data_IF_221836247109
#
_entry.id   IF_221836247109
#
_cell.length_a   1.000
_cell.length_b   1.000
_cell.length_c   1.000
_cell.angle_alpha   90.00
_cell.angle_beta   90.00
_cell.angle_gamma   90.00
#
_symmetry.space_group_name_H-M   'P 1'
#
loop_
_entity.id
_entity.type
_entity.pdbx_description
1 polymer ?
#
# COMPACT_ATOMS: atom_id res chain seq x y z
N UNK A 1 10.59 -3.15 4.86
CA UNK A 1 10.86 -4.06 3.77
C UNK A 1 10.93 -3.43 2.56
N UNK A 2 11.96 -3.41 1.91
CA UNK A 2 11.82 -3.20 0.91
C UNK A 2 11.79 -4.62 -0.21
N UNK A 3 10.90 -4.25 -1.30
CA UNK A 3 10.97 -5.77 -2.68
C UNK A 3 10.88 -4.61 -3.50
N UNK A 4 11.46 -5.72 -4.10
CA UNK A 4 12.08 -5.24 -6.06
C UNK A 4 12.29 -6.96 -6.89
N UNK A 5 12.89 -7.66 -6.27
CA UNK A 5 13.03 -9.14 -7.01
C UNK A 5 12.01 -9.37 -7.96
N UNK A 6 12.49 -9.68 -9.48
CA UNK A 6 11.79 -9.88 -10.60
C UNK A 6 10.59 -8.89 -10.52
N UNK A 7 10.38 -7.98 -10.09
CA UNK A 7 9.59 -6.91 -10.15
C UNK A 7 10.06 -5.72 -11.32
N UNK A 8 9.26 -5.04 -11.36
CA UNK A 8 9.19 -3.58 -12.53
C UNK A 8 9.45 -2.51 -11.89
N UNK A 9 9.43 -2.73 -10.55
CA UNK A 9 10.11 -1.47 -9.64
C UNK A 9 10.15 -1.78 -8.47
N UNK A 10 10.71 -0.63 -7.47
CA UNK A 10 10.60 -0.92 -6.06
C UNK A 10 9.70 -0.58 -5.53
N UNK A 11 8.72 -1.57 -4.37
CA UNK A 11 7.57 -1.22 -3.27
C UNK A 11 8.57 -1.51 -1.97
N UNK A 12 7.87 -0.78 -0.86
CA UNK A 12 8.27 -0.86 0.49
C UNK A 12 6.74 -1.74 1.37
N UNK A 13 6.95 -2.00 2.02
CA UNK A 13 6.62 -2.38 3.06
C UNK A 13 6.50 -1.80 4.30
N UNK A 14 6.03 -0.58 5.18
CA UNK A 14 5.99 -0.23 6.38
C UNK A 14 5.15 -0.48 7.50
N UNK A 15 6.16 -0.78 8.71
CA UNK A 15 5.04 -1.27 9.96
C UNK A 15 5.56 -0.54 10.45
N UNK A 16 4.48 0.08 11.61
CA UNK A 16 4.26 1.41 12.24
C UNK A 16 4.88 0.73 13.77
N UNK A 17 5.44 1.57 14.81
CA UNK A 17 5.65 0.96 16.03
C UNK A 17 4.32 0.87 16.97
N UNK A 18 4.40 -0.53 17.74
CA UNK A 18 2.89 -0.98 18.22
C UNK A 18 3.48 -1.30 19.66
N UNK A 19 2.38 -1.72 20.08
CA UNK A 19 2.72 -2.25 21.33
C UNK A 19 2.92 -3.72 21.38
N UNK A 20 3.83 -4.22 22.26
CA UNK A 20 4.03 -5.64 22.20
C UNK A 20 3.78 -5.84 23.42
N UNK A 21 2.71 -7.52 23.14
CA UNK A 21 2.21 -7.89 24.66
C UNK A 21 3.73 -8.94 24.78
N UNK A 22 4.08 -8.77 26.07
CA UNK A 22 5.42 -9.33 26.71
C UNK A 22 5.21 -11.13 27.07
N UNK A 23 3.76 -11.18 27.67
CA UNK A 23 3.82 -12.73 27.82
C UNK A 23 3.61 -13.34 26.28
N UNK A 24 2.97 -13.09 25.19
CA UNK A 24 2.93 -13.91 23.88
C UNK A 24 3.39 -13.18 22.76
N UNK A 25 4.13 -12.43 23.09
CA UNK A 25 5.36 -11.67 22.01
C UNK A 25 4.49 -11.78 20.85
N UNK A 26 3.16 -10.80 21.06
CA UNK A 26 2.19 -10.41 19.64
C UNK A 26 2.62 -9.29 19.95
N UNK A 27 2.04 -8.85 18.68
CA UNK A 27 1.95 -7.20 18.14
C UNK A 27 0.74 -6.67 18.65
N UNK A 28 -0.41 -5.74 19.34
CA UNK A 28 -1.51 -4.86 19.19
C UNK A 28 -1.50 -4.03 18.56
N UNK A 29 -2.60 -3.39 18.07
CA UNK A 29 -3.16 -2.66 17.30
C UNK A 29 -2.87 -1.41 17.73
N UNK A 30 -2.27 -1.06 18.75
CA UNK A 30 -2.11 0.29 19.62
C UNK A 30 -0.61 0.73 19.17
N UNK A 31 -0.25 2.16 18.61
CA UNK A 31 0.30 2.94 17.99
C UNK A 31 1.29 3.11 19.78
N UNK A 32 2.54 2.90 19.94
CA UNK A 32 3.66 3.74 20.73
C UNK A 32 4.84 4.39 20.43
N UNK A 33 5.33 5.22 21.30
CA UNK A 33 6.65 5.39 20.98
C UNK A 33 6.44 6.98 19.90
N UNK A 34 7.70 6.92 19.08
CA UNK A 34 7.85 7.82 17.68
C UNK A 34 6.67 7.89 17.12
N UNK A 35 5.84 6.91 16.74
CA UNK A 35 4.71 6.66 16.22
C UNK A 35 3.48 8.07 16.06
N UNK A 36 3.37 7.87 17.76
CA UNK A 36 2.42 9.10 18.52
C UNK A 36 3.09 10.36 18.01
N UNK A 37 4.18 10.85 18.03
CA UNK A 37 4.75 12.37 17.91
C UNK A 37 4.33 12.40 16.37
N UNK A 38 3.64 11.43 15.20
CA UNK A 38 3.53 11.76 14.00
C UNK A 38 2.27 12.75 13.82
N UNK A 39 1.55 11.86 14.83
CA UNK A 39 0.13 12.35 14.58
C UNK A 39 -0.52 11.97 15.89
N UNK A 40 -1.16 12.77 16.78
CA UNK A 40 -1.92 12.85 18.24
C UNK A 40 -3.00 11.97 17.95
N UNK A 41 -3.78 11.88 16.65
CA UNK A 41 -4.88 11.36 16.47
C UNK A 41 -5.31 9.75 16.04
N UNK A 42 -4.17 9.63 15.69
CA UNK A 42 -4.15 8.05 15.59
C UNK A 42 -3.77 7.37 16.80
N UNK A 43 -4.16 6.25 17.00
CA UNK A 43 -4.05 5.63 18.24
C UNK A 43 -3.69 3.99 17.80
N UNK A 44 -4.67 3.74 16.69
CA UNK A 44 -4.23 2.75 16.40
C UNK A 44 -3.27 2.45 14.55
N UNK A 45 -2.95 1.64 14.20
CA UNK A 45 -2.75 0.87 12.85
C UNK A 45 -3.08 1.56 11.90
N UNK A 46 -4.54 1.40 12.03
CA UNK A 46 -5.86 1.27 11.06
C UNK A 46 -6.17 2.98 11.05
N UNK A 47 -5.90 3.61 12.42
CA UNK A 47 -6.40 5.27 11.77
C UNK A 47 -5.08 5.56 11.29
N UNK A 48 -3.90 5.14 11.61
CA UNK A 48 -2.84 5.90 10.93
C UNK A 48 -2.85 5.58 9.19
N UNK A 49 -3.43 4.47 8.75
CA UNK A 49 -3.64 4.25 7.17
C UNK A 49 -4.48 5.26 6.94
N UNK A 50 -5.47 5.56 7.41
CA UNK A 50 -6.64 6.73 6.89
C UNK A 50 -5.73 8.04 6.93
N UNK A 51 -5.29 8.45 7.83
CA UNK A 51 -4.71 9.80 8.13
C UNK A 51 -3.90 10.21 7.17
N UNK A 52 -4.57 11.54 6.68
CA UNK A 52 -3.15 12.35 5.75
C UNK A 52 -2.39 12.65 5.92
N UNK A 53 -1.66 12.79 7.58
CA UNK A 53 -0.57 13.49 7.91
C UNK A 53 0.15 12.17 7.68
N UNK A 54 -0.01 10.90 8.38
CA UNK A 54 0.83 9.52 8.17
C UNK A 54 1.18 9.38 6.74
N UNK A 55 0.32 9.92 5.73
CA UNK A 55 0.75 9.50 4.17
C UNK A 55 1.54 10.48 3.58
N UNK A 56 1.45 12.15 4.37
CA UNK A 56 2.35 12.99 3.85
C UNK A 56 3.65 12.73 4.49
N UNK A 57 3.76 12.26 5.62
CA UNK A 57 5.08 12.07 6.16
C UNK A 57 5.83 10.69 5.60
N UNK A 58 5.20 9.70 5.67
CA UNK A 58 5.95 9.20 4.68
C UNK A 58 6.39 9.04 3.21
N UNK A 59 5.10 9.92 2.56
CA UNK A 59 5.79 10.14 0.86
C UNK A 59 6.90 10.99 1.18
N UNK A 60 6.53 12.15 1.53
CA UNK A 60 8.06 13.13 2.32
C UNK A 60 9.36 12.40 2.59
N UNK A 61 9.17 11.51 3.38
CA UNK A 61 10.54 10.60 3.30
C UNK A 61 11.02 9.84 2.33
N UNK A 62 10.11 9.39 1.46
CA UNK A 62 10.26 8.42 0.57
C UNK A 62 11.06 9.72 -0.87
N UNK A 63 10.35 10.28 -0.93
CA UNK A 63 10.63 11.33 -1.61
C UNK A 63 11.95 11.85 -1.60
N UNK A 64 12.32 12.29 -0.56
CA UNK A 64 13.74 12.57 0.30
C UNK A 64 14.70 11.40 0.31
N UNK A 65 14.84 10.23 -0.20
CA UNK A 65 15.21 8.73 -0.41
C UNK A 65 15.47 9.11 -1.78
N UNK A 66 14.49 9.15 -2.83
CA UNK A 66 14.18 9.12 -4.23
C UNK A 66 14.95 10.36 -4.73
N UNK A 67 15.13 11.79 -3.63
CA UNK A 67 16.03 12.78 -4.21
C UNK A 67 17.63 12.56 -4.23
N UNK A 68 17.59 12.01 -3.39
CA UNK A 68 19.06 11.49 -3.04
C UNK A 68 20.00 10.65 -3.74
N UNK A 69 20.50 11.72 -4.40
CA UNK A 69 21.93 10.63 -5.72
C UNK A 69 22.96 9.63 -4.89
N UNK A 70 23.32 9.62 -3.84
CA UNK A 70 23.77 8.65 -3.49
C UNK A 70 23.18 7.31 -3.12
N UNK A 71 21.73 7.44 -2.12
CA UNK A 71 21.30 6.42 -2.12
C UNK A 71 20.05 5.91 -3.36
N UNK A 72 19.96 6.76 -4.07
CA UNK A 72 19.11 6.30 -5.51
C UNK A 72 20.00 6.87 -6.50
N UNK A 73 20.78 5.64 -6.65
CA UNK A 73 21.98 6.02 -7.82
C UNK A 73 21.21 5.92 -9.40
N UNK A 74 19.86 5.22 -9.27
CA UNK A 74 19.22 4.78 -10.30
C UNK A 74 18.15 4.64 -10.49
N UNK A 75 17.31 5.56 -11.52
CA UNK A 75 15.58 4.86 -11.23
C UNK A 75 15.25 3.39 -11.23
N UNK A 76 15.65 2.64 -11.15
CA UNK A 76 15.73 1.17 -10.88
C UNK A 76 15.66 0.97 -9.03
N UNK A 77 16.64 2.29 -8.14
CA UNK A 77 16.62 2.46 -7.22
C UNK A 77 15.34 3.49 -6.53
N UNK A 78 14.57 3.74 -7.44
CA UNK A 78 13.39 4.44 -6.46
C UNK A 78 12.32 3.70 -6.19
N UNK A 79 11.91 4.29 -5.13
CA UNK A 79 10.60 3.45 -4.55
C UNK A 79 9.47 4.18 -4.65
N UNK A 80 8.42 3.60 -5.28
CA UNK A 80 7.50 4.01 -6.06
C UNK A 80 6.20 3.94 -5.06
N UNK A 81 6.42 2.81 -4.72
CA UNK A 81 4.86 2.47 -4.11
C UNK A 81 5.14 1.74 -2.47
N UNK A 82 4.33 2.33 -1.75
CA UNK A 82 4.40 2.13 -0.51
C UNK A 82 3.02 1.33 0.11
N UNK A 83 3.11 1.04 1.37
CA UNK A 83 1.75 0.13 1.91
C UNK A 83 2.17 0.12 3.71
N UNK A 84 1.52 0.50 4.43
CA UNK A 84 1.49 0.36 5.86
C UNK A 84 1.36 -0.93 6.16
N UNK A 85 1.66 -1.53 7.07
CA UNK A 85 1.09 -3.19 7.69
C UNK A 85 0.33 -2.87 8.56
N UNK A 86 -0.61 -4.15 9.06
CA UNK A 86 -1.24 -3.64 10.20
C UNK A 86 -0.51 -4.04 11.61
N UNK A 87 0.50 -4.77 11.44
CA UNK A 87 1.33 -5.03 12.63
C UNK A 87 2.88 -5.31 12.31
N UNK A 88 3.66 -5.50 13.01
CA UNK A 88 4.95 -5.63 12.80
C UNK A 88 5.40 -6.94 12.83
N UNK A 89 7.13 -7.21 12.06
CA UNK A 89 7.17 -8.76 12.28
C UNK A 89 7.43 -9.28 13.47
N UNK A 90 6.99 -10.76 13.55
CA UNK A 90 6.98 -11.20 14.95
C UNK A 90 8.09 -12.36 14.55
N UNK A 91 8.22 -13.19 15.98
CA UNK A 91 9.10 -14.44 15.95
C UNK A 91 7.84 -15.22 16.08
N UNK A 92 6.57 -15.54 16.41
CA UNK A 92 5.66 -16.50 16.40
C UNK A 92 5.30 -16.51 15.39
N UNK A 93 5.16 -15.61 14.07
CA UNK A 93 4.47 -15.90 13.16
C UNK A 93 6.01 -16.24 11.96
N UNK A 94 7.44 -16.52 12.66
CA UNK A 94 8.29 -17.16 11.98
C UNK A 94 8.51 -15.81 10.26
N UNK A 95 7.98 -14.67 10.65
CA UNK A 95 8.40 -14.04 10.29
C UNK A 95 10.14 -13.57 10.24
N UNK A 96 10.52 -13.37 11.25
CA UNK A 96 11.59 -13.47 12.14
C UNK A 96 12.37 -14.83 12.57
N UNK A 97 13.49 -14.64 12.44
CA UNK A 97 14.43 -15.92 13.45
C UNK A 97 14.69 -15.32 14.62
N UNK A 98 14.80 -16.26 15.58
CA UNK A 98 15.42 -16.16 16.65
C UNK A 98 16.76 -15.71 17.55
N UNK A 99 17.00 -15.50 16.35
CA UNK A 99 18.26 -14.08 15.74
C UNK A 99 17.84 -12.89 15.27
N UNK A 100 16.73 -12.23 15.42
CA UNK A 100 15.54 -11.17 15.19
C UNK A 100 16.46 -11.02 13.53
N UNK A 101 16.80 -11.84 12.90
CA UNK A 101 16.70 -11.61 11.06
C UNK A 101 15.59 -12.06 10.48
N UNK A 102 15.21 -10.88 9.69
CA UNK A 102 13.60 -11.35 8.98
C UNK A 102 13.87 -12.63 7.95
N UNK A 103 13.12 -13.06 8.16
CA UNK A 103 12.89 -13.86 6.93
C UNK A 103 11.83 -13.70 6.15
N UNK A 104 12.63 -13.11 4.97
CA UNK A 104 12.08 -12.26 3.31
C UNK A 104 11.05 -13.27 2.92
N UNK A 105 11.67 -14.58 3.15
CA UNK A 105 10.28 -15.68 1.60
C UNK A 105 9.47 -15.72 2.79
N UNK A 106 9.51 -15.90 4.28
CA UNK A 106 7.84 -16.17 4.63
C UNK A 106 7.13 -14.97 4.45
N UNK A 107 7.63 -13.72 5.33
CA UNK A 107 6.85 -12.65 4.52
C UNK A 107 6.58 -12.31 3.47
N UNK A 108 7.44 -12.72 2.29
CA UNK A 108 6.61 -12.36 1.54
C UNK A 108 5.26 -13.50 0.83
N UNK A 109 5.40 -14.23 1.46
CA UNK A 109 4.09 -15.54 1.70
C UNK A 109 3.05 -14.68 2.17
N UNK A 110 3.44 -14.53 3.41
CA UNK A 110 2.03 -14.40 4.23
C UNK A 110 1.24 -12.80 3.56
N UNK A 111 2.10 -12.13 3.15
CA UNK A 111 1.89 -10.63 2.46
C UNK A 111 1.88 -10.32 1.07
N UNK A 112 1.64 -11.91 0.47
CA UNK A 112 1.54 -11.53 -1.16
C UNK A 112 0.71 -10.93 -1.78
N UNK A 113 -0.86 -11.34 -0.73
CA UNK A 113 -1.81 -9.99 -1.69
C UNK A 113 -1.81 -8.86 -1.43
N UNK A 114 -0.76 -8.45 -0.06
CA UNK A 114 -0.65 -7.08 -0.44
C UNK A 114 0.18 -6.64 -1.08
N UNK A 115 1.31 -7.14 -1.35
CA UNK A 115 2.02 -7.06 -2.29
C UNK A 115 1.63 -6.78 -3.59
N UNK A 116 0.86 -7.73 -3.82
CA UNK A 116 0.34 -8.03 -5.61
C UNK A 116 -0.23 -6.85 -5.78
N UNK A 117 -1.35 -6.54 -4.81
CA UNK A 117 -2.39 -5.11 -4.90
C UNK A 117 -1.43 -4.20 -5.34
N UNK A 118 -0.31 -3.98 -4.84
CA UNK A 118 0.04 -2.90 -5.28
C UNK A 118 1.06 -2.52 -6.89
N UNK A 119 1.55 -4.01 -7.36
CA UNK A 119 1.82 -3.97 -8.32
C UNK A 119 0.28 -4.14 -9.74
N UNK A 120 -0.53 -4.71 -9.47
CA UNK A 120 -2.02 -4.47 -10.26
C UNK A 120 -2.29 -2.72 -9.84
N UNK A 121 -1.84 -2.03 -9.28
CA UNK A 121 -2.87 -0.34 -8.75
C UNK A 121 -1.65 0.05 -10.10
N UNK A 122 -0.13 -0.32 -9.86
CA UNK A 122 0.75 0.52 -10.61
C UNK A 122 0.15 -0.12 -12.17
N UNK A 123 -0.30 -1.02 -13.10
CA UNK A 123 -0.88 -1.55 -14.13
C UNK A 123 -1.83 -0.97 -14.30
N UNK A 124 -2.82 -0.26 -13.47
CA UNK A 124 -3.81 -0.06 -13.81
C UNK A 124 -3.58 1.95 -13.99
N UNK A 125 -2.92 2.36 -13.32
CA UNK A 125 -2.47 3.60 -13.06
C UNK A 125 -1.89 4.54 -14.48
N UNK A 126 -1.40 4.22 -15.52
CA UNK A 126 -1.44 3.94 -17.22
C UNK A 126 -2.58 4.07 -17.44
N UNK A 127 -3.44 3.14 -17.38
CA UNK A 127 -4.57 3.12 -18.11
C UNK A 127 -5.63 4.21 -17.45
N UNK A 128 -5.80 4.77 -16.45
CA UNK A 128 -6.28 5.72 -15.58
C UNK A 128 -5.70 7.07 -16.55
N UNK A 129 -4.24 7.00 -16.05
CA UNK A 129 -3.77 8.35 -17.22
C UNK A 129 -4.17 8.62 -18.54
N UNK A 130 -3.75 7.57 -19.57
CA UNK A 130 -4.37 7.80 -20.59
C UNK A 130 -5.58 8.03 -20.83
N UNK A 131 -7.11 6.90 -20.21
CA UNK A 131 -8.23 7.31 -20.17
C UNK A 131 -8.67 8.91 -19.87
N UNK A 132 -8.36 9.15 -19.00
CA UNK A 132 -8.32 10.67 -18.41
C UNK A 132 -7.58 11.86 -19.57
N UNK A 133 -6.65 11.77 -20.36
CA UNK A 133 -5.96 12.48 -21.29
C UNK A 133 -7.08 12.31 -22.75
N UNK A 134 -7.46 10.73 -22.86
CA UNK A 134 -8.58 11.21 -23.93
C UNK A 134 -9.75 11.84 -23.65
N UNK A 135 -10.23 11.76 -22.49
CA UNK A 135 -11.69 12.63 -21.77
C UNK A 135 -11.11 13.71 -21.46
N UNK A 136 -9.79 14.30 -21.85
CA UNK A 136 -9.55 15.83 -21.73
C UNK A 136 -8.91 16.23 -23.04
N UNK A 137 -9.33 15.49 -24.16
CA UNK A 137 -9.29 15.85 -25.40
C UNK A 137 -10.50 16.38 -25.86
N UNK A 138 -11.19 17.58 -26.39
CA UNK A 138 -12.15 17.94 -27.10
C UNK A 138 -12.13 17.71 -28.21
N UNK A 139 -11.75 16.04 -28.65
CA UNK A 139 -11.53 16.03 -30.22
C UNK A 139 -13.38 16.14 -30.35
N UNK A 140 -13.56 16.62 -31.04
CA UNK A 140 -14.87 16.53 -31.72
C UNK A 140 -14.83 15.41 -32.68
N UNK A 141 -15.15 14.53 -32.10
CA UNK A 141 -15.28 12.90 -32.81
C UNK A 141 -17.01 12.72 -33.16
N UNK A 142 -16.94 13.92 -34.57
CA UNK A 142 -17.98 13.49 -35.39
C UNK A 142 -18.10 11.83 -35.49
N UNK A 143 -18.68 11.22 -34.64
CA UNK A 143 -19.82 9.92 -35.23
C UNK A 143 -21.23 10.01 -35.58
N UNK A 144 -21.53 10.15 -37.18
CA UNK A 144 -22.35 10.63 -37.71
C UNK A 144 -23.51 9.66 -36.69
N UNK A 145 -24.34 10.44 -36.01
CA UNK A 145 -25.81 9.57 -35.65
C UNK A 145 -25.80 8.71 -34.91
N UNK A 146 -25.86 9.71 -33.83
CA UNK A 146 -27.08 9.22 -32.16
C UNK A 146 -25.89 9.45 -30.74
N UNK A 147 -26.61 10.04 -29.82
CA UNK A 147 -25.91 10.53 -28.86
C UNK A 147 -26.43 9.60 -28.04
N UNK A 148 -25.03 8.77 -27.66
CA UNK A 148 -25.11 7.77 -26.84
C UNK A 148 -24.12 8.43 -25.72
N UNK A 149 -24.96 9.26 -24.47
CA UNK A 149 -24.22 9.27 -23.34
C UNK A 149 -23.69 8.21 -22.54
N UNK A 150 -22.70 7.41 -23.41
CA UNK A 150 -22.27 6.32 -22.33
C UNK A 150 -21.55 7.13 -20.93
N UNK A 151 -22.26 6.97 -19.72
CA UNK A 151 -21.78 7.60 -18.02
C UNK A 151 -20.80 5.70 -18.37
N UNK A 152 -19.20 6.44 -18.37
CA UNK A 152 -18.09 5.92 -17.84
C UNK A 152 -18.22 5.29 -16.46
N UNK A 153 -18.99 5.55 -15.69
CA UNK A 153 -19.16 5.15 -14.43
C UNK A 153 -19.33 3.79 -14.53
N UNK A 154 -20.66 3.33 -15.33
CA UNK A 154 -20.54 2.36 -15.20
C UNK A 154 -19.63 0.79 -15.99
N UNK A 155 -18.82 1.00 -16.19
CA UNK A 155 -17.44 0.36 -16.31
C UNK A 155 -16.73 -0.38 -15.53
N UNK A 156 -16.58 0.88 -14.67
CA UNK A 156 -15.62 0.24 -13.52
C UNK A 156 -16.67 -0.39 -12.59
N UNK A 157 -17.64 -0.53 -12.46
CA UNK A 157 -18.44 -1.69 -11.47
C UNK A 157 -18.58 -2.92 -11.95
N UNK A 158 -17.99 -3.28 -12.80
CA UNK A 158 -17.95 -4.53 -13.21
C UNK A 158 -16.68 -5.48 -13.11
N UNK A 159 -15.44 -4.44 -12.45
CA UNK A 159 -14.14 -4.94 -12.10
C UNK A 159 -13.99 -4.19 -10.51
N UNK A 160 -15.31 -4.72 -9.43
CA UNK A 160 -14.62 -4.83 -8.12
C UNK A 160 -14.43 -5.95 -7.94
N UNK A 161 -12.97 -6.28 -7.47
CA UNK A 161 -12.78 -7.99 -7.12
C UNK A 161 -13.11 -7.44 -5.33
N UNK A 162 -14.11 -8.49 -5.48
CA UNK A 162 -14.67 -8.92 -3.85
C UNK A 162 -13.33 -8.87 -3.54
N UNK A 163 -13.39 -8.01 -2.31
CA UNK A 163 -12.86 -8.06 -0.78
C UNK A 163 -14.04 -6.95 0.23
N UNK A 164 -15.08 -7.54 -0.06
CA UNK A 164 -15.96 -6.94 1.19
C UNK A 164 -15.57 -7.93 2.91
N UNK A 165 -15.29 -6.99 3.51
CA UNK A 165 -15.16 -7.51 5.00
C UNK A 165 -15.84 -8.84 5.08
N UNK A 166 -15.31 -9.98 5.32
CA UNK A 166 -15.91 -11.14 6.03
C UNK A 166 -15.67 -10.54 7.75
N UNK A 167 -16.55 -9.88 8.34
CA UNK A 167 -16.83 -9.97 9.53
C UNK A 167 -18.03 -11.68 9.80
N UNK A 168 -17.16 -12.58 10.04
CA UNK A 168 -17.85 -13.61 10.46
C UNK A 168 -18.01 -13.69 11.91
N UNK A 169 -18.91 -12.90 12.51
CA UNK A 169 -19.33 -12.95 13.27
C UNK A 169 -19.91 -14.70 13.78
N UNK A 170 -19.70 -15.52 14.65
CA UNK A 170 -20.11 -16.65 15.22
C UNK A 170 -21.92 -16.56 15.61
N UNK A 171 -22.54 -17.20 15.23
CA UNK A 171 -23.93 -17.01 15.43
C UNK A 171 -23.94 -17.76 16.75
N UNK A 172 -24.43 -17.96 17.83
CA UNK A 172 -25.40 -18.56 18.80
C UNK A 172 -27.05 -18.24 18.76
#
# INVERSE_FOLDING_TARGET
MIIGDKRKFLTALVTLKVKQNLDTMEFTNELTGVALDVSSNSKTVEDARKDPKWTKYIDDAFKKYNNDKEACVSNAQKIQYWRILDGDFSVPKDEMTSTLKLKRSVIHKNHEKAIDSMYEAAEINPIKKNIKKCLGCTCNFSFGGGSLVLNADMLIQKKKPDTFFLEQKPNY
#
